data_IF_336540618756
#
_entry.id   IF_336540618756
#
_cell.length_a   1.000
_cell.length_b   1.000
_cell.length_c   1.000
_cell.angle_alpha   90.00
_cell.angle_beta   90.00
_cell.angle_gamma   90.00
#
_symmetry.space_group_name_H-M   'P 1'
#
loop_
_entity.id
_entity.type
_entity.pdbx_description
1 polymer ?
#
# COMPACT_ATOMS: atom_id res chain seq x y z
N UNK A 1 -0.75 8.89 -24.90
CA UNK A 1 0.32 10.36 -24.71
C UNK A 1 1.56 10.20 -24.05
N UNK A 2 2.68 10.77 -25.04
CA UNK A 2 4.04 10.62 -24.55
C UNK A 2 5.15 11.12 -23.63
N UNK A 3 4.45 12.87 -23.80
CA UNK A 3 4.79 13.77 -22.79
C UNK A 3 3.63 14.34 -22.07
N UNK A 4 3.38 14.66 -20.40
CA UNK A 4 2.91 15.45 -20.34
C UNK A 4 3.52 15.66 -18.32
N UNK A 5 2.88 16.71 -17.77
CA UNK A 5 3.03 17.92 -17.07
C UNK A 5 1.74 18.44 -16.65
N UNK A 6 1.74 17.69 -15.32
CA UNK A 6 -0.11 17.51 -14.45
C UNK A 6 0.76 18.76 -13.15
N UNK A 7 0.21 19.89 -12.70
CA UNK A 7 0.54 20.47 -11.07
C UNK A 7 -1.26 20.94 -10.22
N UNK A 8 -1.04 20.08 -9.20
CA UNK A 8 -1.79 19.79 -8.37
C UNK A 8 -2.76 18.34 -8.94
N UNK A 9 -2.46 16.96 -8.67
CA UNK A 9 -3.11 15.89 -8.94
C UNK A 9 -3.63 14.92 -8.00
N UNK A 10 -4.72 14.46 -8.33
CA UNK A 10 -5.72 13.46 -7.31
C UNK A 10 -5.75 12.09 -8.35
N UNK A 11 -5.70 11.38 -8.19
CA UNK A 11 -6.05 9.76 -8.83
C UNK A 11 -6.76 9.22 -7.49
N UNK A 12 -7.80 8.40 -8.48
CA UNK A 12 -8.77 7.53 -8.00
C UNK A 12 -8.50 5.99 -8.48
N UNK A 13 -7.61 4.88 -7.98
CA UNK A 13 -7.25 3.86 -9.02
C UNK A 13 -7.99 2.34 -8.40
N UNK A 14 -7.98 1.80 -8.78
CA UNK A 14 -8.66 0.63 -8.65
C UNK A 14 -9.00 0.10 -7.13
N UNK A 15 -9.79 -0.32 -6.55
CA UNK A 15 -9.84 -0.77 -5.02
C UNK A 15 -9.91 0.55 -4.04
N UNK A 16 -10.47 1.10 -4.14
CA UNK A 16 -10.27 2.77 -3.37
C UNK A 16 -8.97 3.17 -3.10
N UNK A 17 -8.30 2.82 -4.14
CA UNK A 17 -6.51 3.01 -3.66
C UNK A 17 -6.58 4.93 -4.28
N UNK A 18 -6.17 6.14 -3.66
CA UNK A 18 -6.12 7.24 -3.78
C UNK A 18 -4.37 7.85 -3.58
N UNK A 19 -4.29 8.33 -4.59
CA UNK A 19 -3.17 9.52 -5.45
C UNK A 19 -3.31 10.58 -4.90
N UNK A 20 -2.28 11.92 -4.20
CA UNK A 20 -2.23 12.71 -4.36
C UNK A 20 -1.06 13.26 -4.89
N UNK A 21 -0.54 14.28 -5.38
CA UNK A 21 0.71 14.78 -5.56
C UNK A 21 0.67 16.37 -5.88
N UNK A 22 1.52 17.21 -5.99
CA UNK A 22 1.94 18.55 -6.48
C UNK A 22 2.17 18.56 -7.62
N UNK A 23 2.42 17.37 -8.04
CA UNK A 23 2.56 17.60 -9.27
C UNK A 23 3.43 16.13 -10.00
N UNK A 24 3.16 15.56 -11.42
CA UNK A 24 3.07 14.67 -12.15
C UNK A 24 3.88 15.04 -13.05
N UNK A 25 4.93 14.23 -13.76
CA UNK A 25 5.40 14.43 -14.89
C UNK A 25 5.30 13.06 -15.64
N UNK A 26 5.22 12.97 -17.28
CA UNK A 26 5.26 11.56 -17.61
C UNK A 26 6.11 11.79 -18.52
N UNK A 27 6.88 10.60 -19.14
CA UNK A 27 8.34 10.78 -19.74
C UNK A 27 8.51 9.88 -20.40
N UNK A 28 8.26 9.73 -22.14
CA UNK A 28 8.73 8.63 -22.65
C UNK A 28 7.51 7.88 -22.73
N UNK A 29 5.85 8.27 -22.46
CA UNK A 29 5.15 7.04 -21.97
C UNK A 29 4.85 6.21 -21.23
N UNK A 30 6.51 6.24 -20.22
CA UNK A 30 6.76 4.87 -19.75
C UNK A 30 7.13 5.33 -18.22
N UNK A 31 7.40 6.38 -17.96
CA UNK A 31 7.63 6.74 -16.46
C UNK A 31 6.62 7.50 -15.99
N UNK A 32 5.77 7.98 -15.11
CA UNK A 32 4.61 9.29 -13.80
C UNK A 32 6.31 9.11 -12.82
N UNK A 33 6.49 10.31 -13.04
CA UNK A 33 7.20 10.96 -11.67
C UNK A 33 6.44 11.64 -11.08
N UNK A 34 6.07 11.27 -9.85
CA UNK A 34 5.27 12.31 -9.14
C UNK A 34 6.29 13.00 -7.99
N UNK A 35 5.63 14.04 -7.67
CA UNK A 35 6.14 15.00 -6.90
C UNK A 35 5.86 15.21 -5.50
N UNK A 36 6.30 14.72 -4.36
CA UNK A 36 5.19 15.07 -3.08
C UNK A 36 3.52 14.63 -2.88
N UNK A 37 3.80 13.44 -3.28
CA UNK A 37 2.85 12.51 -3.24
C UNK A 37 2.37 11.63 -2.23
N UNK A 38 1.15 11.95 -1.64
CA UNK A 38 0.78 10.66 -0.73
C UNK A 38 -0.04 9.69 -1.41
N UNK A 39 -0.15 8.71 -1.08
CA UNK A 39 -0.96 7.08 -1.14
C UNK A 39 -1.69 6.55 0.17
N UNK A 40 -3.02 6.19 0.16
CA UNK A 40 -3.24 5.12 0.75
C UNK A 40 -4.46 4.50 0.12
N UNK A 41 -4.54 3.44 0.58
CA UNK A 41 -5.71 2.30 0.34
C UNK A 41 -6.96 2.16 1.49
N UNK A 42 -6.92 3.50 2.50
CA UNK A 42 -7.89 3.64 3.17
C UNK A 42 -9.01 4.14 2.78
N UNK A 43 -10.33 3.87 3.20
CA UNK A 43 -11.10 4.92 2.79
C UNK A 43 -11.06 6.20 3.65
N UNK A 44 -11.76 7.44 3.28
CA UNK A 44 -11.52 8.66 4.08
C UNK A 44 -12.60 8.77 5.56
N UNK A 45 -12.72 9.38 6.33
CA UNK A 45 -13.30 9.28 7.37
C UNK A 45 -14.98 9.70 6.98
N UNK A 46 -15.81 9.11 7.63
CA UNK A 46 -17.42 9.84 6.98
C UNK A 46 -17.44 10.92 7.76
N UNK A 47 -17.38 10.82 8.98
CA UNK A 47 -17.69 11.97 9.65
C UNK A 47 -17.16 13.49 9.55
N UNK A 48 -15.63 13.33 8.95
CA UNK A 48 -14.64 14.52 8.49
C UNK A 48 -13.91 13.77 7.70
N UNK A 49 -14.14 13.95 6.14
CA UNK A 49 -13.66 13.53 5.19
C UNK A 49 -11.88 14.30 5.23
N UNK A 50 -11.85 15.57 5.87
CA UNK A 50 -11.01 16.37 5.97
C UNK A 50 -9.41 15.64 6.54
N UNK A 51 -10.43 14.65 7.76
CA UNK A 51 -8.98 14.08 8.52
C UNK A 51 -8.26 13.15 7.51
N UNK A 52 -6.43 12.60 8.03
CA UNK A 52 -5.90 11.66 7.81
C UNK A 52 -7.00 10.50 7.69
N UNK A 53 -6.26 9.51 6.88
CA UNK A 53 -6.67 8.46 6.65
C UNK A 53 -5.89 7.60 7.79
N UNK A 54 -6.29 6.39 8.05
CA UNK A 54 -5.57 5.52 9.29
C UNK A 54 -4.53 5.64 8.80
N UNK A 55 -4.45 5.12 7.68
CA UNK A 55 -2.57 5.17 7.35
C UNK A 55 -2.74 5.61 6.16
N UNK A 56 -1.28 6.24 5.84
CA UNK A 56 -0.87 6.61 4.34
C UNK A 56 0.04 6.80 3.88
N UNK A 57 1.09 6.89 3.08
CA UNK A 57 2.62 6.68 2.24
C UNK A 57 2.59 8.05 2.11
N UNK A 58 3.68 8.96 2.74
CA UNK A 58 4.05 10.64 2.50
C UNK A 58 5.04 10.11 2.09
N UNK A 59 5.74 10.84 0.50
CA UNK A 59 6.94 10.58 -0.42
C UNK A 59 7.41 11.59 -0.76
N UNK A 60 9.01 12.13 -1.06
CA UNK A 60 9.69 13.20 -1.75
C UNK A 60 8.94 12.86 -2.95
N UNK A 61 9.29 11.51 -3.31
CA UNK A 61 9.17 11.44 -5.03
C UNK A 61 9.11 10.03 -5.06
N UNK A 62 8.09 9.84 -6.15
CA UNK A 62 7.86 8.36 -6.54
C UNK A 62 8.12 8.48 -8.17
N UNK A 63 8.43 7.34 -8.64
CA UNK A 63 8.45 6.83 -9.94
C UNK A 63 7.68 5.64 -10.23
N UNK A 64 6.77 5.83 -11.05
CA UNK A 64 5.79 4.52 -11.66
C UNK A 64 6.72 4.07 -13.13
N UNK A 65 7.32 2.97 -13.20
CA UNK A 65 7.85 2.65 -14.34
C UNK A 65 6.91 1.85 -14.89
N UNK A 66 6.21 2.44 -15.84
CA UNK A 66 4.73 1.29 -16.60
C UNK A 66 5.48 0.05 -17.20
N UNK A 67 7.03 -0.05 -17.34
CA UNK A 67 7.49 -1.60 -18.08
C UNK A 67 7.89 -1.82 -17.51
N UNK A 68 8.26 -1.74 -16.45
CA UNK A 68 8.92 -2.64 -14.91
C UNK A 68 7.95 -2.87 -14.24
N UNK A 69 6.71 -2.20 -14.29
CA UNK A 69 5.45 -2.59 -13.47
C UNK A 69 5.80 -2.53 -12.47
N UNK A 70 6.33 -1.55 -11.90
CA UNK A 70 6.94 -1.00 -10.50
C UNK A 70 6.79 0.88 -10.05
N UNK A 71 6.11 0.52 -8.77
CA UNK A 71 6.17 1.90 -8.15
C UNK A 71 7.75 2.33 -7.10
N UNK A 72 8.00 2.96 -7.25
CA UNK A 72 9.16 3.12 -6.32
C UNK A 72 9.10 4.48 -5.91
N UNK A 73 9.63 4.54 -4.53
CA UNK A 73 9.44 6.04 -3.64
C UNK A 73 10.99 6.08 -3.02
N UNK A 74 10.63 7.30 -2.95
CA UNK A 74 12.24 8.23 -2.19
C UNK A 74 11.41 9.21 -1.47
N UNK A 75 12.31 8.74 0.24
CA UNK A 75 12.10 9.62 0.94
C UNK A 75 11.09 9.45 1.86
N UNK A 76 10.24 8.06 2.18
CA UNK A 76 9.05 7.99 2.53
C UNK A 76 8.39 7.96 3.74
N UNK A 77 7.57 8.24 4.21
CA UNK A 77 7.02 8.34 5.61
C UNK A 77 5.75 7.74 5.94
N UNK A 78 5.80 6.38 6.61
CA UNK A 78 4.23 5.96 7.11
C UNK A 78 4.02 6.79 7.65
N UNK A 79 2.80 7.19 8.06
CA UNK A 79 1.77 8.21 8.72
C UNK A 79 0.31 7.06 9.13
N UNK A 80 0.27 7.08 10.48
CA UNK A 80 -0.90 6.36 11.00
C UNK A 80 -1.36 7.79 12.11
N UNK A 81 -2.26 7.72 11.35
CA UNK A 81 -3.77 9.13 11.98
C UNK A 81 -2.98 10.36 11.86
N UNK A 82 -1.84 10.61 10.82
CA UNK A 82 -1.58 11.69 10.46
C UNK A 82 0.05 12.09 11.14
N UNK A 83 0.09 10.86 12.23
CA UNK A 83 1.70 10.95 13.11
C UNK A 83 2.56 10.13 11.92
N UNK A 84 3.68 10.91 12.05
CA UNK A 84 4.42 9.71 11.46
C UNK A 84 5.27 8.77 12.08
N UNK A 85 5.17 7.21 11.73
CA UNK A 85 5.47 5.86 12.39
C UNK A 85 6.74 5.42 11.95
N UNK A 86 7.03 5.18 11.18
CA UNK A 86 8.33 5.07 9.94
C UNK A 86 8.51 5.46 8.73
N UNK A 87 10.12 5.40 8.84
CA UNK A 87 10.55 6.35 7.57
C UNK A 87 11.46 4.88 6.71
N UNK A 88 11.21 5.26 5.06
CA UNK A 88 11.91 4.82 4.30
C UNK A 88 12.65 5.52 3.47
N UNK A 89 14.13 5.42 3.54
CA UNK A 89 14.58 6.04 2.50
C UNK A 89 14.15 5.62 0.98
N UNK A 90 13.77 4.35 0.94
CA UNK A 90 13.81 3.90 -0.45
C UNK A 90 12.51 2.54 -0.29
N UNK A 91 11.75 2.47 -0.68
CA UNK A 91 10.76 1.39 -1.11
C UNK A 91 9.89 1.53 -2.46
N UNK A 92 9.87 0.30 -3.15
CA UNK A 92 9.26 -0.12 -3.80
C UNK A 92 8.12 -1.35 -3.79
N UNK A 93 7.00 -1.03 -4.63
CA UNK A 93 6.08 -2.34 -4.73
C UNK A 93 5.61 -2.15 -6.22
N UNK A 94 4.70 -3.33 -6.79
CA UNK A 94 3.97 -3.71 -7.81
C UNK A 94 3.14 -2.20 -8.19
N UNK A 95 3.07 -1.69 -9.66
CA UNK A 95 1.71 -1.06 -9.84
C UNK A 95 0.97 -1.38 -9.67
N UNK A 96 -0.32 -0.75 -10.47
CA UNK A 96 -1.65 -1.23 -9.79
C UNK A 96 -2.23 -2.11 -11.08
N UNK A 97 -1.19 -2.37 -11.89
CA UNK A 97 -1.68 -3.18 -13.59
C UNK A 97 -1.09 -4.59 -13.05
N UNK A 98 -0.38 -4.91 -11.48
CA UNK A 98 -0.06 -6.33 -11.35
C UNK A 98 -1.00 -6.41 -10.75
N UNK A 99 -1.71 -7.56 -10.50
CA UNK A 99 -2.94 -8.41 -10.11
C UNK A 99 -2.42 -9.16 -8.71
N UNK A 100 -1.31 -9.61 -8.93
CA UNK A 100 -0.28 -10.54 -7.75
C UNK A 100 1.08 -10.38 -8.09
N UNK A 101 1.40 -9.90 -7.08
CA UNK A 101 3.16 -9.80 -7.06
C UNK A 101 3.39 -9.74 -5.42
N UNK A 102 4.45 -9.84 -5.07
CA UNK A 102 5.04 -10.14 -3.36
C UNK A 102 5.18 -9.00 -2.83
N UNK A 103 4.97 -8.82 -1.66
CA UNK A 103 4.74 -7.12 -1.20
C UNK A 103 4.63 -7.16 0.13
N UNK A 104 4.39 -5.86 0.42
CA UNK A 104 3.72 -5.87 2.03
C UNK A 104 2.01 -4.86 1.68
N UNK A 105 1.52 -5.55 2.17
CA UNK A 105 -0.30 -4.96 2.04
C UNK A 105 -0.32 -3.83 3.03
N UNK A 106 -1.82 -3.48 2.45
CA UNK A 106 -1.82 -2.10 3.47
C UNK A 106 -1.82 -2.71 4.97
N UNK A 107 -1.65 -1.98 5.60
CA UNK A 107 -1.70 -2.38 7.86
C UNK A 107 -3.20 -2.31 8.13
N UNK A 108 -3.07 -2.76 8.81
CA UNK A 108 -4.43 -2.52 9.93
C UNK A 108 -4.06 -1.82 11.37
N UNK A 109 -4.98 -1.03 11.78
CA UNK A 109 -4.35 -0.12 12.97
C UNK A 109 -5.95 0.29 13.19
N UNK A 110 -5.48 0.32 14.84
CA UNK A 110 -6.72 0.65 15.46
C UNK A 110 -7.36 0.62 16.71
N UNK A 111 -7.94 0.75 17.46
CA UNK A 111 -7.99 0.44 19.04
C UNK A 111 -9.55 -0.29 19.32
N UNK A 112 -9.76 -1.28 20.21
CA UNK A 112 -11.18 -1.55 20.79
C UNK A 112 -10.96 -2.19 22.15
N UNK A 113 -12.40 -2.75 22.87
CA UNK A 113 -12.22 -2.84 23.82
C UNK A 113 -11.62 -4.10 24.57
N UNK A 114 -11.32 -4.97 23.91
CA UNK A 114 -11.22 -6.51 23.83
C UNK A 114 -9.74 -6.58 23.70
N UNK A 115 -9.02 -6.49 22.70
CA UNK A 115 -7.55 -6.20 22.43
C UNK A 115 -6.53 -4.71 22.32
N UNK A 116 -7.47 -4.04 22.60
CA UNK A 116 -6.95 -2.73 23.01
C UNK A 116 -6.30 -1.92 21.74
N UNK A 117 -5.23 -0.83 21.51
CA UNK A 117 -4.56 -0.99 20.59
C UNK A 117 -3.82 -1.83 19.57
N UNK A 118 -3.78 -1.83 18.80
CA UNK A 118 -3.69 -2.73 17.71
C UNK A 118 -2.56 -2.21 16.35
N UNK A 119 -1.86 -3.01 15.69
CA UNK A 119 -1.16 -2.63 14.96
C UNK A 119 -0.59 -4.24 13.59
N UNK A 120 -1.24 -4.68 12.70
CA UNK A 120 -0.95 -5.62 11.91
C UNK A 120 -0.14 -5.34 10.17
N UNK A 121 0.40 -5.71 10.29
CA UNK A 121 1.39 -5.55 8.82
C UNK A 121 1.80 -6.93 7.81
N UNK A 122 0.87 -7.23 7.63
CA UNK A 122 0.80 -8.03 6.33
C UNK A 122 1.84 -8.31 5.23
N UNK A 123 2.73 -9.25 4.85
CA UNK A 123 3.33 -9.12 3.98
C UNK A 123 2.85 -10.42 2.61
N UNK A 124 2.29 -10.52 1.50
CA UNK A 124 1.80 -11.29 1.26
C UNK A 124 3.27 -11.82 -0.08
N UNK A 125 3.27 -13.13 -0.01
CA UNK A 125 4.56 -13.79 -1.02
C UNK A 125 3.89 -14.81 -1.62
N UNK A 126 4.18 -14.38 -3.66
CA UNK A 126 3.41 -15.21 -4.14
C UNK A 126 4.61 -16.46 -4.40
N UNK A 127 4.52 -17.39 -3.99
CA UNK A 127 5.33 -18.80 -4.46
C UNK A 127 5.18 -19.25 -5.84
N UNK A 128 4.30 -19.01 -6.65
CA UNK A 128 4.06 -19.64 -7.91
C UNK A 128 3.17 -19.44 -8.37
N UNK A 129 2.20 -19.63 -9.76
CA UNK A 129 0.93 -19.28 -10.25
C UNK A 129 -0.44 -19.26 -9.54
N UNK A 130 -0.26 -20.39 -8.60
CA UNK A 130 -1.14 -21.03 -8.04
C UNK A 130 -1.05 -21.17 -6.54
N UNK A 131 -0.05 -20.77 -5.83
CA UNK A 131 0.28 -20.56 -4.90
C UNK A 131 0.23 -19.08 -3.80
N UNK A 132 0.34 -18.67 -2.71
CA UNK A 132 0.62 -17.21 -2.25
C UNK A 132 0.46 -18.01 -0.84
N UNK A 133 1.26 -17.20 -0.20
CA UNK A 133 1.03 -17.44 1.71
C UNK A 133 1.22 -15.89 2.20
N UNK A 134 0.56 -15.33 2.86
CA UNK A 134 0.23 -14.27 3.45
C UNK A 134 0.61 -14.48 5.07
N UNK A 135 1.83 -13.87 5.37
CA UNK A 135 2.27 -13.72 7.14
C UNK A 135 2.04 -12.02 7.72
N UNK A 136 1.20 -12.56 8.60
CA UNK A 136 1.02 -11.06 9.28
C UNK A 136 1.14 -11.08 11.29
N UNK A 137 2.09 -10.29 11.37
CA UNK A 137 2.12 -10.14 12.37
C UNK A 137 1.17 -9.18 13.36
N UNK A 138 1.16 -9.31 14.22
CA UNK A 138 -0.28 -8.41 15.14
C UNK A 138 0.66 -8.08 15.95
N UNK A 139 0.81 -7.06 16.67
CA UNK A 139 1.09 -6.66 18.22
C UNK A 139 -0.31 -5.95 18.61
N UNK A 140 -0.58 -5.94 19.73
CA UNK A 140 -1.66 -5.52 20.33
C UNK A 140 -1.37 -5.04 21.97
N UNK A 141 -1.75 -3.89 22.42
CA UNK A 141 -1.77 -3.79 23.87
C UNK A 141 -2.25 -4.51 24.67
N UNK A 142 -3.11 -5.22 24.53
CA UNK A 142 -4.02 -6.29 25.49
C UNK A 142 -3.92 -7.82 25.61
N UNK A 143 -3.15 -8.31 24.36
CA UNK A 143 -2.40 -9.44 24.36
C UNK A 143 -1.14 -9.83 23.65
N UNK A 144 -0.88 -11.10 23.93
CA UNK A 144 0.58 -11.25 23.28
C UNK A 144 0.66 -11.47 21.91
N UNK A 145 1.54 -11.19 21.65
CA UNK A 145 2.18 -10.89 20.25
C UNK A 145 1.70 -11.80 19.11
N UNK A 146 0.88 -11.85 18.14
CA UNK A 146 0.93 -13.18 17.52
C UNK A 146 1.16 -13.14 15.70
N UNK A 147 1.33 -14.63 15.21
CA UNK A 147 1.78 -14.59 14.05
C UNK A 147 0.70 -15.41 12.98
N UNK A 148 -0.39 -14.42 12.19
CA UNK A 148 -1.23 -15.27 11.44
C UNK A 148 -0.55 -16.01 10.27
N UNK A 149 -1.16 -16.69 9.54
CA UNK A 149 -0.35 -17.15 8.32
C UNK A 149 -1.70 -17.37 7.75
N UNK A 150 -1.77 -16.77 6.29
CA UNK A 150 -2.61 -17.51 5.74
C UNK A 150 -1.63 -18.20 4.37
N UNK A 151 -2.70 -19.85 4.12
CA UNK A 151 -1.65 -20.46 2.65
C UNK A 151 -2.69 -20.25 2.12
N UNK A 152 -2.86 -19.84 0.74
CA UNK A 152 -3.82 -20.42 -0.57
C UNK A 152 -3.45 -20.89 -1.47
N UNK A 153 -4.14 -22.04 -2.20
CA UNK A 153 -3.42 -22.89 -3.17
C UNK A 153 -4.68 -23.35 -4.04
N UNK A 154 -4.40 -23.46 -5.35
CA UNK A 154 -5.84 -23.57 -6.33
C UNK A 154 -4.80 -24.65 -6.76
N UNK A 155 -5.70 -25.52 -7.36
CA UNK A 155 -5.62 -27.09 -8.31
C UNK A 155 -6.74 -26.68 -9.41
N UNK A 156 -6.87 -28.26 -10.58
CA UNK A 156 -7.62 -27.93 -11.34
C UNK A 156 -8.91 -27.86 -11.25
N UNK A 157 -9.01 -28.87 -10.08
CA UNK A 157 -10.34 -29.39 -9.17
C UNK A 157 -10.47 -29.34 -8.11
N UNK A 158 -9.98 -27.61 -7.47
CA UNK A 158 -10.14 -27.44 -6.28
C UNK A 158 -9.47 -26.04 -5.14
N UNK A 159 -9.54 -26.19 -4.55
CA UNK A 159 -8.66 -25.38 -3.71
C UNK A 159 -8.49 -25.37 -2.47
N UNK A 160 -7.37 -25.17 -1.95
CA UNK A 160 -6.86 -25.03 -0.33
C UNK A 160 -6.57 -23.54 0.26
N UNK A 161 -7.20 -23.75 1.67
CA UNK A 161 -7.22 -21.97 2.03
C UNK A 161 -6.85 -22.81 3.76
N UNK A 162 -5.46 -22.93 3.88
CA UNK A 162 -5.46 -22.48 5.68
C UNK A 162 -5.06 -21.58 6.08
#
# INVERSE_FOLDING_TARGET
MREAVLRGMRMLLEENTRIAANGARRTDGQYNELSRMVYSACTLCKDDPTKPPVWQIDAYSAVDDLQAKRMEFQDATVELLGVPIFYMPYFSTADSSVKRESGFLAPDAGSNTFIGSFFALPYYYVINNYSDITITPWIDSGMDPQLDTLYRQKFNNGQIKL
#
